data_IF_319353270746
#
_entry.id   IF_319353270746
#
_cell.length_a   1.000
_cell.length_b   1.000
_cell.length_c   1.000
_cell.angle_alpha   90.00
_cell.angle_beta   90.00
_cell.angle_gamma   90.00
#
_symmetry.space_group_name_H-M   'P 1'
#
loop_
_entity.id
_entity.type
_entity.pdbx_description
1 polymer ?
#
# COMPACT_ATOMS: atom_id res chain seq x y z
N UNK A 1 19.68 7.32 3.30
CA UNK A 1 19.45 6.43 3.54
C UNK A 1 19.18 5.34 4.36
N UNK A 2 18.57 4.83 4.69
CA UNK A 2 18.97 3.41 6.13
C UNK A 2 19.96 2.92 5.42
N UNK A 3 20.85 2.28 5.83
CA UNK A 3 21.50 0.83 5.79
C UNK A 3 21.14 -0.14 5.82
N UNK A 4 20.15 -0.55 6.37
CA UNK A 4 19.36 -1.97 6.62
C UNK A 4 17.75 -2.29 5.71
N UNK A 5 17.76 -0.87 4.80
CA UNK A 5 16.81 -1.40 3.58
C UNK A 5 16.66 -2.30 2.67
N UNK A 6 15.66 -3.09 2.65
CA UNK A 6 15.93 -4.10 1.71
C UNK A 6 14.64 -4.07 1.09
N UNK A 7 14.26 -3.25 0.00
CA UNK A 7 13.43 -3.19 -0.99
C UNK A 7 13.26 -4.04 -1.60
N UNK A 8 13.56 -5.05 -2.28
CA UNK A 8 12.86 -6.62 -2.63
C UNK A 8 12.30 -7.44 -1.71
N UNK A 9 11.46 -7.94 -1.65
CA UNK A 9 10.66 -9.41 -1.29
C UNK A 9 10.69 -10.50 -1.84
N UNK A 10 11.83 -10.97 -1.59
CA UNK A 10 12.38 -11.88 -2.81
C UNK A 10 13.17 -13.33 -2.31
N UNK A 11 13.55 -14.38 -2.47
CA UNK A 11 14.13 -15.39 -2.05
C UNK A 11 13.46 -15.83 -1.25
N UNK A 12 14.34 -17.18 -0.24
CA UNK A 12 13.86 -17.84 0.64
C UNK A 12 12.95 -17.41 1.72
N UNK A 13 12.41 -18.21 3.10
CA UNK A 13 11.45 -17.64 4.11
C UNK A 13 12.95 -16.55 4.47
N UNK A 14 13.91 -17.03 4.70
CA UNK A 14 14.54 -16.06 6.05
C UNK A 14 14.77 -14.68 4.79
N UNK A 15 14.80 -14.36 4.01
CA UNK A 15 15.64 -13.15 2.85
C UNK A 15 14.12 -12.84 3.24
N UNK A 16 12.90 -13.40 3.11
CA UNK A 16 11.80 -12.55 2.96
C UNK A 16 11.25 -11.83 4.44
N UNK A 17 11.33 -12.65 5.58
CA UNK A 17 11.38 -12.34 6.79
C UNK A 17 11.69 -10.76 6.96
N UNK A 18 13.25 -11.12 6.53
CA UNK A 18 14.51 -9.95 6.74
C UNK A 18 14.48 -8.81 5.92
N UNK A 19 13.23 -8.93 4.73
CA UNK A 19 13.05 -7.56 4.09
C UNK A 19 11.26 -7.10 4.32
N UNK A 20 10.69 -7.90 4.74
CA UNK A 20 9.03 -7.66 5.67
C UNK A 20 8.61 -6.53 6.21
N UNK A 21 9.24 -6.39 6.77
CA UNK A 21 9.25 -4.79 7.54
C UNK A 21 10.32 -3.82 7.74
N UNK A 22 11.14 -4.22 6.43
CA UNK A 22 12.58 -3.83 6.25
C UNK A 22 11.85 -3.11 4.90
N UNK A 23 11.68 -2.46 4.34
CA UNK A 23 11.50 -2.10 2.87
C UNK A 23 10.36 -2.07 2.54
N UNK A 24 9.72 -3.39 2.12
CA UNK A 24 8.23 -3.96 1.70
C UNK A 24 7.43 -2.96 1.79
N UNK A 25 6.81 -2.71 0.82
CA UNK A 25 5.19 -1.77 1.00
C UNK A 25 4.24 -2.72 1.45
N UNK A 26 3.47 -2.01 2.55
CA UNK A 26 2.33 -2.51 3.02
C UNK A 26 0.99 -1.76 2.67
N UNK A 27 0.36 -2.18 1.52
CA UNK A 27 -0.91 -1.47 1.42
C UNK A 27 -1.56 -0.71 2.39
N UNK A 28 -2.27 -1.44 3.32
CA UNK A 28 -3.14 -1.14 4.17
C UNK A 28 -2.50 -0.12 5.01
N UNK A 29 -1.43 0.33 5.02
CA UNK A 29 -1.00 1.86 5.58
C UNK A 29 -1.17 3.01 4.74
N UNK A 30 -2.02 2.77 4.03
CA UNK A 30 -2.60 3.78 2.86
C UNK A 30 -3.70 4.31 3.64
N UNK A 31 -4.65 3.53 4.46
CA UNK A 31 -5.48 3.65 5.62
C UNK A 31 -5.39 5.14 6.25
N UNK A 32 -4.31 4.50 7.88
CA UNK A 32 -4.00 5.89 8.33
C UNK A 32 -3.06 6.46 7.50
N UNK A 33 -2.25 6.69 6.64
CA UNK A 33 -2.10 7.68 5.70
C UNK A 33 -2.92 8.66 5.36
N UNK A 34 -4.15 8.04 4.76
CA UNK A 34 -4.70 9.46 4.14
C UNK A 34 -5.66 9.67 5.19
N UNK A 35 -6.27 8.79 6.41
CA UNK A 35 -6.36 9.44 7.67
C UNK A 35 -5.63 10.60 8.09
N UNK A 36 -4.61 10.47 8.38
CA UNK A 36 -3.65 11.99 8.60
C UNK A 36 -3.44 12.76 7.62
N UNK A 37 -3.06 12.47 6.51
CA UNK A 37 -3.32 13.41 4.96
C UNK A 37 -4.37 14.44 5.01
N UNK A 38 -5.64 13.64 5.60
CA UNK A 38 -6.43 14.92 5.52
C UNK A 38 -6.85 15.54 6.90
N UNK A 39 -7.05 15.25 8.17
CA UNK A 39 -6.51 15.62 9.27
C UNK A 39 -5.70 16.84 9.55
N UNK A 40 -5.10 16.88 8.85
CA UNK A 40 -3.65 17.76 8.84
C UNK A 40 -3.36 18.80 7.99
N UNK A 41 -4.53 18.64 6.92
CA UNK A 41 -4.74 19.77 5.95
C UNK A 41 -6.22 20.28 6.19
N UNK A 42 -7.39 20.10 7.27
CA UNK A 42 -8.36 20.33 7.75
C UNK A 42 -9.83 19.76 6.44
N UNK A 43 -8.81 18.41 6.35
CA UNK A 43 -10.29 18.05 5.41
C UNK A 43 -10.90 19.02 3.63
N UNK A 44 -9.70 19.67 3.57
CA UNK A 44 -9.80 20.67 2.58
C UNK A 44 -10.15 19.79 0.88
N UNK A 45 -10.37 20.15 0.01
CA UNK A 45 -11.05 19.64 -1.32
C UNK A 45 -9.96 19.16 -1.85
N UNK A 46 -8.41 19.62 -1.89
CA UNK A 46 -7.39 19.73 -2.16
C UNK A 46 -6.68 18.34 -1.40
N UNK A 47 -7.08 18.33 -0.47
CA UNK A 47 -6.65 16.97 0.17
C UNK A 47 -7.15 15.90 -0.13
N UNK A 48 -8.62 16.15 -0.25
CA UNK A 48 -9.62 14.62 -1.17
C UNK A 48 -8.94 14.53 -2.17
N UNK A 49 -8.94 15.44 -2.77
CA UNK A 49 -8.01 14.71 -4.43
C UNK A 49 -7.09 14.19 -4.21
N UNK A 50 -6.04 14.76 -3.74
CA UNK A 50 -4.60 14.12 -3.48
C UNK A 50 -4.82 12.17 -2.68
N UNK A 51 -6.01 12.49 -2.17
CA UNK A 51 -5.61 10.97 -1.28
C UNK A 51 -6.49 10.38 -2.68
N UNK A 52 -7.83 10.80 -3.65
CA UNK A 52 -8.38 9.82 -4.69
C UNK A 52 -7.23 9.51 -5.21
N UNK A 53 -5.95 10.43 -5.58
CA UNK A 53 -5.42 10.32 -6.87
C UNK A 53 -3.84 8.73 -6.56
N UNK A 54 -4.01 8.92 -4.82
CA UNK A 54 -2.63 8.28 -4.15
C UNK A 54 -3.28 7.12 -4.16
N UNK A 55 -4.84 6.63 -3.68
CA UNK A 55 -5.40 5.25 -3.94
C UNK A 55 -5.68 4.95 -5.29
N UNK A 56 -6.31 5.44 -6.59
CA UNK A 56 -6.67 5.27 -7.41
C UNK A 56 -6.04 3.88 -8.12
N UNK A 57 -4.52 4.35 -8.03
CA UNK A 57 -3.88 2.87 -8.77
C UNK A 57 -3.76 1.66 -7.90
N UNK A 58 -4.14 1.82 -6.88
CA UNK A 58 -5.10 0.54 -5.63
C UNK A 58 -6.08 -0.09 -6.28
N UNK A 59 -7.17 0.92 -6.78
CA UNK A 59 -8.37 0.51 -6.84
C UNK A 59 -8.38 -0.33 -8.39
N UNK A 60 -7.52 0.19 -9.06
CA UNK A 60 -7.62 -0.36 -10.37
C UNK A 60 -6.67 -0.81 -10.54
N UNK A 61 -5.97 -1.76 -9.71
CA UNK A 61 -5.21 -3.01 -9.85
C UNK A 61 -5.70 -4.12 -9.87
N UNK A 62 -4.76 -4.58 -11.20
CA UNK A 62 -5.20 -5.87 -11.76
C UNK A 62 -3.85 -7.46 -11.15
N UNK A 63 -3.63 -7.83 -10.49
CA UNK A 63 -2.83 -9.02 -10.30
C UNK A 63 -3.51 -9.93 -9.90
N UNK A 64 -2.75 -10.48 -10.99
CA UNK A 64 -2.85 -12.22 -11.28
C UNK A 64 -4.26 -12.77 -12.03
N UNK A 65 -4.87 -11.85 -12.29
CA UNK A 65 -6.19 -11.83 -13.06
C UNK A 65 -7.16 -11.44 -12.03
N UNK A 66 -6.81 -10.77 -10.66
CA UNK A 66 -8.16 -10.88 -9.87
C UNK A 66 -7.96 -9.15 -9.52
N UNK A 67 -9.30 -8.37 -9.20
CA UNK A 67 -9.03 -7.14 -8.69
C UNK A 67 -9.17 -7.15 -7.10
N UNK A 68 -7.91 -7.37 -6.75
CA UNK A 68 -7.93 -7.17 -5.21
C UNK A 68 -6.29 -6.54 -5.13
N UNK A 69 -6.34 -6.24 -3.96
CA UNK A 69 -4.86 -5.82 -3.43
C UNK A 69 -4.36 -6.62 -2.75
N UNK A 70 -2.96 -7.09 -2.79
CA UNK A 70 -2.05 -7.79 -2.48
C UNK A 70 -1.39 -7.40 -0.87
N UNK A 71 -1.01 -8.48 -0.43
CA UNK A 71 -0.52 -7.98 1.39
C UNK A 71 1.10 -6.80 1.39
N UNK A 72 1.45 -7.68 0.40
CA UNK A 72 2.99 -6.85 0.21
C UNK A 72 3.34 -6.52 -1.56
N UNK A 73 4.20 -5.12 -1.83
CA UNK A 73 4.79 -4.99 -3.13
C UNK A 73 5.98 -4.71 -2.50
N UNK A 74 7.14 -5.05 -3.36
CA UNK A 74 8.72 -4.61 -3.16
C UNK A 74 8.44 -3.27 -2.75
N UNK A 75 9.70 -3.01 -1.75
CA UNK A 75 9.68 -1.47 -1.83
C UNK A 75 10.43 -0.49 -3.01
N UNK A 76 11.22 -1.56 -3.86
CA UNK A 76 11.86 -0.44 -4.72
C UNK A 76 10.94 -1.46 -6.22
N UNK A 77 11.01 0.00 -7.50
CA UNK A 77 10.61 0.02 -9.14
C UNK A 77 10.95 -1.86 -9.67
N UNK A 78 10.06 -2.53 -9.74
CA UNK A 78 8.61 -2.03 -10.54
C UNK A 78 7.77 -2.33 -9.23
N UNK A 79 7.66 -2.21 -7.87
CA UNK A 79 6.81 -3.00 -7.11
C UNK A 79 6.19 -4.19 -7.24
N UNK A 80 6.71 -5.25 -7.83
CA UNK A 80 6.09 -6.86 -8.00
C UNK A 80 5.45 -7.06 -6.51
N UNK A 81 4.12 -7.43 -6.75
CA UNK A 81 2.82 -7.66 -5.59
C UNK A 81 3.89 -9.08 -4.89
N UNK A 82 3.74 -9.43 -3.74
CA UNK A 82 4.25 -10.54 -2.99
C UNK A 82 3.13 -10.81 -2.16
N UNK A 83 3.76 -11.79 -1.14
CA UNK A 83 2.62 -12.39 0.03
C UNK A 83 1.40 -12.84 -0.40
N UNK A 84 0.31 -13.14 0.27
CA UNK A 84 -1.03 -13.01 0.12
C UNK A 84 -1.03 -12.35 -1.38
N UNK A 85 -2.29 -12.85 -2.31
CA UNK A 85 -2.49 -12.16 -3.42
C UNK A 85 -3.46 -11.54 -3.28
N UNK A 86 -4.42 -11.62 -2.22
CA UNK A 86 -5.90 -10.90 -1.49
C UNK A 86 -5.68 -10.82 -0.13
N UNK A 87 -5.81 -9.59 0.26
CA UNK A 87 -5.36 -9.46 1.67
C UNK A 87 -6.31 -8.65 2.36
N UNK A 88 -7.18 -8.97 3.16
CA UNK A 88 -8.50 -8.17 3.63
C UNK A 88 -8.23 -7.14 4.34
N UNK A 89 -7.74 -6.81 5.06
CA UNK A 89 -7.01 -5.42 5.71
C UNK A 89 -6.78 -4.74 4.65
N UNK A 90 -6.02 -4.74 3.44
CA UNK A 90 -5.24 -3.70 2.40
C UNK A 90 -6.41 -3.66 1.82
N UNK A 91 -7.50 -4.28 1.22
CA UNK A 91 -8.91 -4.05 0.74
C UNK A 91 -9.55 -3.27 1.85
N UNK A 92 -9.65 -3.56 2.72
CA UNK A 92 -10.45 -2.67 4.12
C UNK A 92 -9.67 -1.24 3.88
N UNK A 93 -8.77 -1.16 4.46
CA UNK A 93 -8.31 0.27 4.61
C UNK A 93 -8.48 1.17 3.04
N UNK A 94 -7.83 0.72 2.14
CA UNK A 94 -7.98 1.23 0.69
C UNK A 94 -9.58 1.96 0.63
N UNK A 95 -10.86 0.63 0.46
CA UNK A 95 -11.91 1.14 0.34
C UNK A 95 -12.64 2.35 1.43
N UNK A 96 -11.60 1.69 2.94
CA UNK A 96 -12.25 2.99 3.80
C UNK A 96 -11.91 4.34 3.61
N UNK A 97 -10.21 4.67 2.94
CA UNK A 97 -9.96 5.43 3.02
C UNK A 97 -10.48 6.41 2.08
N UNK A 98 -10.71 5.50 0.53
CA UNK A 98 -11.48 6.26 -0.49
C UNK A 98 -12.90 6.83 -0.10
N UNK A 99 -13.95 5.88 0.85
CA UNK A 99 -14.60 6.38 1.16
C UNK A 99 -14.87 7.95 2.18
N UNK A 100 -13.61 7.96 2.82
CA UNK A 100 -13.48 9.10 3.67
C UNK A 100 -12.98 10.17 2.43
N UNK A 101 -12.44 10.35 1.40
CA UNK A 101 -11.88 10.92 0.15
C UNK A 101 -12.80 11.24 -0.60
N UNK A 102 -14.45 10.60 -0.77
CA UNK A 102 -14.79 10.97 -1.26
C UNK A 102 -15.68 12.18 -1.38
#
# INVERSE_FOLDING_TARGET
>A
RDPRYIGRYEGGPWQRDGAYHQGTVWPWLMGPYVDALLSVNDYSDESRRLARSLLQPLLELEVGGANTIPEVFDGDPPHRPGGCISQAWSVAEVLRAWAKAA
#
